data_IF_516910164580
#
_entry.id   IF_516910164580
#
_cell.length_a   1.000
_cell.length_b   1.000
_cell.length_c   1.000
_cell.angle_alpha   90.00
_cell.angle_beta   90.00
_cell.angle_gamma   90.00
#
_symmetry.space_group_name_H-M   'P 1'
#
loop_
_entity.id
_entity.type
_entity.pdbx_description
1 polymer ?
#
# COMPACT_ATOMS: atom_id res chain seq x y z
N UNK A 1 -27.91 -15.23 0.62
CA UNK A 1 -27.27 -14.87 -0.87
C UNK A 1 -26.77 -15.55 -2.00
N UNK A 2 -27.33 -16.09 -2.48
CA UNK A 2 -26.42 -17.15 -4.04
C UNK A 2 -25.41 -16.43 -4.23
N UNK A 3 -24.65 -16.96 -3.71
CA UNK A 3 -22.89 -16.62 -4.83
C UNK A 3 -22.89 -17.01 -6.15
N UNK A 4 -23.13 -16.64 -7.02
CA UNK A 4 -22.54 -17.03 -8.31
C UNK A 4 -21.18 -17.59 -8.40
N UNK A 5 -21.11 -18.90 -9.06
CA UNK A 5 -19.71 -19.09 -9.55
C UNK A 5 -18.25 -17.60 -9.43
N UNK A 6 -18.91 -16.94 -10.55
CA UNK A 6 -17.91 -15.25 -11.03
C UNK A 6 -17.67 -14.78 -9.11
N UNK A 7 -18.33 -14.65 -8.58
CA UNK A 7 -18.65 -14.04 -7.56
C UNK A 7 -17.57 -14.40 -6.38
N UNK A 8 -17.84 -15.58 -6.41
CA UNK A 8 -16.66 -16.71 -5.33
C UNK A 8 -15.64 -16.31 -6.12
N UNK A 9 -15.14 -16.38 -7.38
CA UNK A 9 -13.78 -16.57 -7.71
C UNK A 9 -13.28 -15.26 -7.84
N UNK A 10 -13.96 -14.18 -7.65
CA UNK A 10 -13.09 -12.68 -7.41
C UNK A 10 -13.03 -12.67 -6.07
N UNK A 11 -14.04 -13.62 -4.96
CA UNK A 11 -14.07 -13.16 -3.58
C UNK A 11 -12.38 -14.38 -3.09
N UNK A 12 -12.43 -14.92 -3.85
CA UNK A 12 -11.20 -16.02 -3.50
C UNK A 12 -9.52 -15.05 -3.56
N UNK A 13 -10.19 -14.99 -4.95
CA UNK A 13 -8.65 -13.99 -5.41
C UNK A 13 -8.64 -12.69 -4.34
N UNK A 14 -9.38 -12.28 -4.08
CA UNK A 14 -9.26 -10.84 -3.15
C UNK A 14 -8.91 -11.17 -1.31
N UNK A 15 -9.16 -12.35 -1.10
CA UNK A 15 -9.16 -12.77 -0.20
C UNK A 15 -7.60 -13.65 0.04
N UNK A 16 -7.22 -14.34 -1.14
CA UNK A 16 -5.86 -13.94 -1.44
C UNK A 16 -4.78 -13.26 -1.47
N UNK A 17 -5.43 -12.16 -1.90
CA UNK A 17 -4.33 -10.89 -2.20
C UNK A 17 -4.44 -10.23 -0.46
N UNK A 18 -5.49 -10.44 0.46
CA UNK A 18 -5.05 -10.07 1.44
C UNK A 18 -4.00 -11.10 2.68
N UNK A 19 -3.53 -11.75 1.93
CA UNK A 19 -2.71 -13.11 2.58
C UNK A 19 -3.60 -14.32 2.99
N UNK A 20 -5.27 -14.40 3.08
CA UNK A 20 -5.66 -15.29 3.76
C UNK A 20 -5.20 -16.33 3.06
N UNK A 21 -5.02 -17.59 3.87
CA UNK A 21 -5.09 -18.92 3.57
C UNK A 21 -6.65 -19.64 3.08
N UNK A 22 -6.84 -20.04 2.12
CA UNK A 22 -7.85 -20.87 1.37
C UNK A 22 -7.69 -21.85 1.83
N UNK A 23 -9.02 -22.32 2.59
CA UNK A 23 -9.27 -23.97 2.81
C UNK A 23 -10.06 -23.71 2.18
N UNK A 24 -10.11 -25.51 1.43
CA UNK A 24 -11.19 -26.16 0.51
C UNK A 24 -12.41 -26.22 1.45
N UNK A 25 -12.45 -26.79 2.72
CA UNK A 25 -12.96 -27.31 3.87
C UNK A 25 -14.25 -26.19 4.49
N UNK A 26 -13.41 -25.41 5.01
CA UNK A 26 -13.91 -23.71 5.32
C UNK A 26 -14.44 -23.46 4.05
N UNK A 27 -14.01 -23.25 2.93
CA UNK A 27 -15.04 -22.44 2.17
C UNK A 27 -16.20 -23.22 1.56
N UNK A 28 -16.14 -24.37 1.50
CA UNK A 28 -16.75 -25.21 1.00
C UNK A 28 -18.61 -24.98 1.72
N UNK A 29 -17.84 -25.27 3.55
CA UNK A 29 -19.21 -25.07 4.54
C UNK A 29 -19.36 -23.34 4.30
N UNK A 30 -18.71 -22.22 4.50
CA UNK A 30 -18.92 -20.73 3.99
C UNK A 30 -19.87 -20.83 2.92
N UNK A 31 -19.52 -21.12 1.80
CA UNK A 31 -20.47 -21.01 0.35
C UNK A 31 -22.09 -22.42 0.31
N UNK A 32 -21.82 -22.97 1.30
CA UNK A 32 -22.88 -24.00 1.35
C UNK A 32 -22.68 -24.57 0.05
N UNK A 33 -21.80 -25.58 -0.07
CA UNK A 33 -21.26 -26.51 -1.71
C UNK A 33 -20.40 -27.24 -1.65
N UNK A 34 -20.15 -28.03 -1.86
CA UNK A 34 -19.33 -29.13 -2.46
C UNK A 34 -18.11 -28.94 -2.43
N UNK A 35 -17.02 -29.17 -1.94
CA UNK A 35 -15.30 -29.39 -1.48
C UNK A 35 -15.16 -29.37 -3.00
N UNK A 36 -15.78 -30.14 -4.22
CA UNK A 36 -15.09 -30.21 -5.44
C UNK A 36 -15.69 -29.02 -6.31
N UNK A 37 -16.75 -28.38 -6.30
CA UNK A 37 -16.74 -27.10 -6.41
C UNK A 37 -16.03 -25.70 -6.12
N UNK A 38 -15.54 -25.58 -4.74
CA UNK A 38 -14.44 -25.40 -4.30
C UNK A 38 -12.98 -25.15 -5.00
N UNK A 39 -13.11 -26.60 -5.13
CA UNK A 39 -11.31 -27.13 -5.64
C UNK A 39 -11.60 -27.00 -6.94
N UNK A 40 -12.96 -26.90 -7.88
CA UNK A 40 -12.91 -26.39 -9.24
C UNK A 40 -12.39 -24.79 -9.23
N UNK A 41 -13.30 -23.97 -8.54
CA UNK A 41 -12.70 -22.70 -8.75
C UNK A 41 -11.30 -22.27 -8.10
N UNK A 42 -10.64 -22.95 -7.01
CA UNK A 42 -9.33 -22.74 -6.83
C UNK A 42 -8.91 -23.28 -8.29
N UNK A 43 -9.03 -24.26 -9.25
CA UNK A 43 -8.04 -24.47 -10.24
C UNK A 43 -8.23 -23.37 -11.55
N UNK A 44 -9.42 -23.09 -11.15
CA UNK A 44 -10.25 -21.78 -12.54
C UNK A 44 -9.12 -20.86 -12.40
N UNK A 45 -8.98 -20.46 -10.70
CA UNK A 45 -8.24 -19.50 -10.42
C UNK A 45 -6.96 -19.29 -10.82
N UNK A 46 -6.19 -20.83 -10.30
CA UNK A 46 -4.74 -21.12 -11.15
C UNK A 46 -4.79 -20.63 -12.49
N UNK A 47 -5.43 -21.32 -12.88
CA UNK A 47 -5.59 -20.55 -14.84
C UNK A 47 -5.66 -20.21 -14.81
N UNK A 48 -6.17 -19.21 -14.35
CA UNK A 48 -5.95 -17.60 -14.76
C UNK A 48 -4.76 -16.98 -14.33
N UNK A 49 -4.51 -16.94 -13.28
CA UNK A 49 -2.90 -16.65 -12.92
C UNK A 49 -1.78 -17.10 -13.90
N UNK A 50 -1.95 -18.15 -14.21
CA UNK A 50 -1.22 -18.58 -15.22
C UNK A 50 -1.26 -18.68 -16.96
N UNK A 51 -2.37 -17.79 -16.96
CA UNK A 51 -2.36 -17.67 -18.63
C UNK A 51 -2.48 -16.09 -18.29
N UNK A 52 -2.55 -15.38 -17.41
CA UNK A 52 -2.61 -13.69 -17.74
C UNK A 52 -1.05 -13.34 -17.01
N UNK A 53 -0.03 -13.52 -17.44
CA UNK A 53 1.52 -12.88 -16.56
C UNK A 53 1.29 -12.06 -16.98
N UNK A 54 1.09 -11.27 -18.32
CA UNK A 54 1.05 -9.41 -17.96
C UNK A 54 0.42 -8.90 -17.16
N UNK A 55 -0.87 -9.11 -16.50
CA UNK A 55 -1.53 -8.63 -16.01
C UNK A 55 -1.50 -8.78 -14.38
N UNK A 56 -0.85 -10.27 -13.66
CA UNK A 56 -0.60 -10.83 -12.47
C UNK A 56 0.78 -11.27 -11.93
N UNK A 57 1.80 -10.66 -13.12
CA UNK A 57 3.24 -11.37 -12.60
C UNK A 57 3.13 -13.07 -12.42
N UNK A 58 3.99 -13.14 -11.34
CA UNK A 58 4.22 -14.70 -11.34
C UNK A 58 3.72 -14.84 -9.97
N UNK A 59 1.97 -14.26 -10.24
CA UNK A 59 1.50 -14.92 -9.27
C UNK A 59 0.97 -16.54 -9.40
N UNK A 60 0.81 -16.66 -8.24
CA UNK A 60 0.35 -18.40 -7.99
C UNK A 60 0.04 -18.75 -7.13
N UNK A 61 -1.13 -19.57 -6.95
CA UNK A 61 -1.84 -20.44 -5.82
C UNK A 61 -1.02 -21.43 -5.15
N UNK A 62 -0.08 -21.16 -4.35
CA UNK A 62 0.45 -22.63 -3.49
C UNK A 62 0.36 -22.93 -2.29
N UNK A 63 -0.23 -24.57 -2.90
CA UNK A 63 -1.02 -25.49 -1.61
C UNK A 63 0.19 -25.57 -0.96
N UNK A 64 -0.16 -25.29 1.05
CA UNK A 64 0.63 -25.17 1.99
C UNK A 64 0.20 -26.84 2.89
N UNK A 65 1.08 -28.04 2.89
CA UNK A 65 0.68 -29.38 3.35
C UNK A 65 0.64 -28.75 5.33
N UNK A 66 1.43 -27.81 5.33
CA UNK A 66 1.56 -27.00 6.76
C UNK A 66 0.03 -26.77 7.60
N UNK A 67 -0.23 -25.70 6.93
CA UNK A 67 -1.84 -25.11 7.38
C UNK A 67 -2.86 -25.92 6.72
N UNK A 68 -2.58 -26.69 5.49
CA UNK A 68 -3.65 -27.45 4.64
C UNK A 68 -4.47 -26.19 3.98
N UNK A 69 -3.97 -25.26 3.32
CA UNK A 69 -5.12 -23.93 2.67
C UNK A 69 -3.80 -24.18 1.63
N UNK A 70 -4.55 -22.86 0.81
CA UNK A 70 -3.56 -22.55 -0.27
C UNK A 70 -3.46 -20.96 -0.25
N UNK A 71 -2.19 -20.43 -0.56
CA UNK A 71 -1.83 -19.64 -0.42
C UNK A 71 -1.16 -18.54 -1.46
N UNK A 72 -2.14 -17.11 -2.07
CA UNK A 72 -1.51 -16.98 -3.25
C UNK A 72 -0.29 -16.00 -2.74
N UNK A 73 0.51 -16.18 -3.60
CA UNK A 73 2.09 -15.99 -3.80
C UNK A 73 1.67 -15.11 -5.07
N UNK A 74 2.49 -13.46 -4.92
CA UNK A 74 2.81 -12.45 -5.55
C UNK A 74 3.92 -12.14 -5.24
N UNK A 75 5.18 -12.30 -6.04
CA UNK A 75 6.38 -12.05 -5.74
C UNK A 75 6.20 -10.79 -6.13
N UNK A 76 5.75 -10.10 -6.58
CA UNK A 76 5.68 -8.44 -7.51
C UNK A 76 5.10 -7.39 -6.44
N UNK A 77 4.07 -8.15 -5.21
CA UNK A 77 3.72 -7.38 -4.20
C UNK A 77 4.16 -7.41 -2.82
N UNK A 78 4.47 -6.17 -2.18
CA UNK A 78 5.18 -6.25 -0.60
C UNK A 78 5.12 -7.31 0.50
N UNK A 79 5.90 -8.04 0.85
CA UNK A 79 5.85 -9.38 1.78
C UNK A 79 5.82 -8.36 3.20
N UNK A 80 5.35 -8.98 3.86
CA UNK A 80 4.73 -8.05 5.57
C UNK A 80 6.08 -7.23 5.87
N UNK A 81 7.34 -7.97 5.13
CA UNK A 81 8.48 -7.61 6.02
C UNK A 81 9.24 -6.20 5.49
N UNK A 82 8.54 -6.28 4.46
CA UNK A 82 9.31 -4.89 3.67
C UNK A 82 8.16 -3.96 3.94
N UNK A 83 6.95 -4.19 3.95
CA UNK A 83 5.68 -3.13 4.44
C UNK A 83 6.09 -2.94 5.44
N UNK A 84 6.57 -3.35 6.61
CA UNK A 84 7.13 -3.20 7.45
C UNK A 84 8.37 -2.01 7.73
N UNK A 85 9.27 -2.55 6.60
CA UNK A 85 10.26 -1.34 6.36
C UNK A 85 9.50 -0.45 5.83
N UNK A 86 9.08 -0.22 4.95
CA UNK A 86 8.62 0.94 4.39
C UNK A 86 7.66 1.74 5.42
N UNK A 87 7.11 1.23 6.45
CA UNK A 87 5.95 2.04 7.55
C UNK A 87 7.17 2.74 8.30
N UNK A 88 8.29 2.12 8.73
CA UNK A 88 9.33 2.19 9.84
C UNK A 88 10.08 3.31 8.98
N UNK A 89 10.51 3.29 7.85
CA UNK A 89 11.04 4.77 7.58
C UNK A 89 10.36 5.66 7.04
N UNK A 90 8.78 5.36 6.82
CA UNK A 90 8.34 6.91 6.69
C UNK A 90 8.11 7.49 8.05
N UNK A 91 7.54 6.58 9.22
CA UNK A 91 7.67 6.89 10.27
C UNK A 91 8.44 8.11 10.73
N UNK A 92 10.10 7.33 10.44
CA UNK A 92 11.17 7.81 11.06
C UNK A 92 11.79 9.04 10.15
N UNK A 93 11.12 8.88 8.84
CA UNK A 93 11.54 10.09 7.92
C UNK A 93 10.68 11.71 8.34
N UNK A 94 9.66 11.66 9.47
CA UNK A 94 8.67 12.92 10.04
C UNK A 94 8.28 13.80 8.70
N UNK A 95 8.56 13.28 7.41
CA UNK A 95 8.33 13.78 6.30
C UNK A 95 6.83 14.36 6.04
N UNK A 96 5.87 13.77 7.16
CA UNK A 96 4.70 14.27 6.45
C UNK A 96 3.81 14.48 8.01
N UNK A 97 2.42 15.54 8.01
CA UNK A 97 1.67 15.47 9.03
C UNK A 97 1.30 14.21 9.89
N UNK A 98 0.89 14.45 11.01
CA UNK A 98 0.68 13.22 11.80
C UNK A 98 -0.62 12.20 11.32
N UNK A 99 -1.88 13.23 10.81
CA UNK A 99 -2.79 12.58 9.62
C UNK A 99 -2.76 12.51 8.80
N UNK A 100 -1.85 12.93 7.81
CA UNK A 100 -1.14 12.73 6.78
C UNK A 100 -0.12 10.93 6.63
N UNK A 101 0.28 10.66 7.70
CA UNK A 101 1.07 9.28 8.29
C UNK A 101 -0.12 8.65 8.70
N UNK A 102 -0.96 8.79 9.47
CA UNK A 102 -2.26 7.60 9.48
C UNK A 102 -2.85 7.55 8.46
N UNK A 103 -3.24 8.23 7.83
CA UNK A 103 -3.49 7.86 6.97
C UNK A 103 -3.52 7.02 5.60
N UNK A 104 -2.12 6.99 5.58
CA UNK A 104 -0.49 6.16 4.76
C UNK A 104 -0.67 5.09 5.23
N UNK A 105 -0.43 4.67 6.80
CA UNK A 105 0.01 3.46 7.50
C UNK A 105 -1.56 2.91 7.58
N UNK A 106 -2.80 3.32 7.77
CA UNK A 106 -4.05 2.70 7.57
C UNK A 106 -4.14 2.21 6.29
N UNK A 107 -3.98 2.64 5.01
CA UNK A 107 -3.84 2.19 3.91
C UNK A 107 -2.90 1.20 3.61
N UNK A 108 -1.52 1.50 3.83
CA UNK A 108 -0.69 0.33 3.89
C UNK A 108 -0.83 -0.81 4.30
N UNK A 109 -1.40 -1.38 5.88
CA UNK A 109 -1.64 -1.74 7.28
C UNK A 109 -2.78 -2.84 5.71
N UNK A 110 -3.58 -2.51 4.82
CA UNK A 110 -4.52 -3.56 4.01
C UNK A 110 -3.95 -4.73 3.39
N UNK A 111 -2.58 -4.16 3.07
CA UNK A 111 -1.72 -5.16 2.50
C UNK A 111 -0.96 -6.50 3.11
N UNK A 112 -0.82 -6.18 4.46
CA UNK A 112 -0.68 -7.10 6.06
C UNK A 112 -1.74 -8.48 5.60
N UNK A 113 -1.39 -9.18 6.01
CA UNK A 113 -2.04 -10.73 6.11
C UNK A 113 -2.77 -10.37 7.39
N UNK A 114 -3.81 -11.15 7.00
CA UNK A 114 -4.63 -10.99 8.54
C UNK A 114 -3.93 -11.75 9.82
N UNK A 115 -3.43 -12.11 9.70
CA UNK A 115 -2.54 -13.34 11.48
C UNK A 115 -1.38 -11.82 11.78
N UNK A 116 -1.04 -11.13 10.67
CA UNK A 116 0.47 -10.04 11.13
C UNK A 116 -0.28 -8.58 11.45
N UNK A 117 -0.87 -8.69 11.08
CA UNK A 117 -2.00 -7.24 10.68
C UNK A 117 -2.02 -6.50 12.14
N UNK A 118 -2.46 -7.65 13.31
CA UNK A 118 -2.53 -6.99 15.18
C UNK A 118 -1.13 -6.27 15.02
N UNK A 119 -0.25 -6.97 14.90
CA UNK A 119 0.81 -7.21 14.79
C UNK A 119 1.42 -5.38 14.57
N UNK A 120 1.26 -5.45 13.50
CA UNK A 120 1.52 -3.81 12.98
C UNK A 120 1.16 -2.93 13.47
N UNK A 121 -0.46 -3.07 13.54
CA UNK A 121 -0.92 -1.86 14.32
C UNK A 121 -0.65 -1.40 15.47
N UNK A 122 -0.04 -2.36 16.36
CA UNK A 122 0.31 -2.26 17.63
C UNK A 122 1.55 -1.40 17.61
N UNK A 123 2.45 -1.65 16.76
CA UNK A 123 3.96 -0.89 16.24
C UNK A 123 3.53 0.07 15.68
N UNK A 124 3.02 0.22 14.96
CA UNK A 124 2.44 1.59 13.95
C UNK A 124 1.83 2.96 15.36
N UNK A 125 1.15 2.21 16.53
CA UNK A 125 0.14 2.85 17.45
C UNK A 125 1.50 2.91 18.78
N UNK A 126 2.32 2.67 18.55
CA UNK A 126 3.54 2.63 19.54
C UNK A 126 4.19 3.74 19.03
N UNK A 127 4.81 4.00 17.80
CA UNK A 127 6.18 4.56 17.16
C UNK A 127 5.06 6.15 17.00
N UNK A 128 3.88 5.78 16.82
CA UNK A 128 3.04 7.21 16.15
C UNK A 128 2.38 7.55 17.76
N UNK A 129 2.61 7.45 19.29
CA UNK A 129 2.10 8.09 20.28
C UNK A 129 3.20 9.00 20.41
N UNK A 130 4.35 9.35 20.09
CA UNK A 130 5.08 10.13 20.33
C UNK A 130 5.75 10.49 19.15
N UNK A 131 5.15 10.74 17.93
CA UNK A 131 5.88 10.86 16.54
C UNK A 131 5.79 12.61 16.65
N UNK A 132 7.02 13.09 16.84
CA UNK A 132 7.31 14.38 16.86
C UNK A 132 7.30 15.37 15.27
N UNK A 133 6.01 15.45 15.06
CA UNK A 133 5.74 16.41 13.93
C UNK A 133 6.70 17.12 13.85
N UNK A 134 6.82 17.16 12.64
CA UNK A 134 7.58 18.65 11.55
C UNK A 134 5.97 19.41 10.69
N UNK A 135 6.17 20.90 11.31
CA UNK A 135 5.00 21.27 10.24
C UNK A 135 5.74 21.88 9.55
N UNK A 136 4.95 21.67 8.47
CA UNK A 136 5.11 22.36 7.30
C UNK A 136 3.59 23.10 6.79
N UNK A 137 4.49 24.56 6.10
CA UNK A 137 3.50 25.86 5.52
C UNK A 137 2.68 25.71 4.51
N UNK A 138 2.21 24.06 4.25
CA UNK A 138 1.08 23.46 3.22
C UNK A 138 0.32 22.77 4.04
N UNK A 139 -1.06 22.77 3.38
CA UNK A 139 -2.11 21.97 3.65
C UNK A 139 -2.39 19.86 3.32
N UNK A 140 -0.83 19.92 2.88
CA UNK A 140 -0.71 18.29 2.09
C UNK A 140 0.87 18.38 1.31
N UNK A 141 1.22 17.83 1.96
CA UNK A 141 2.86 17.86 1.72
C UNK A 141 2.52 16.50 0.78
N UNK A 142 2.26 15.66 0.56
CA UNK A 142 1.53 14.55 -0.45
C UNK A 142 1.50 15.18 -1.30
N UNK A 143 0.39 15.89 -1.63
CA UNK A 143 -0.40 16.98 -2.70
C UNK A 143 0.72 17.86 -2.83
N UNK A 144 1.74 18.70 -2.18
CA UNK A 144 2.34 19.60 -2.93
C UNK A 144 3.55 18.99 -3.87
N UNK A 145 3.89 17.76 -2.88
CA UNK A 145 5.13 16.75 -3.45
C UNK A 145 4.43 16.46 -5.26
N UNK A 146 3.20 15.64 -4.95
CA UNK A 146 2.98 15.47 -6.50
C UNK A 146 2.79 16.82 -7.55
N UNK A 147 1.98 17.63 -7.17
CA UNK A 147 1.86 18.84 -8.26
C UNK A 147 4.01 19.47 -8.58
N UNK A 148 4.87 19.20 -7.75
CA UNK A 148 5.77 19.67 -8.23
C UNK A 148 6.62 18.66 -8.88
N UNK A 149 6.43 17.26 -8.66
CA UNK A 149 6.71 16.24 -9.52
C UNK A 149 6.36 16.31 -10.83
N UNK A 150 5.05 16.44 -10.82
CA UNK A 150 4.10 16.94 -11.84
C UNK A 150 4.94 18.22 -13.13
N UNK A 151 5.10 19.40 -12.42
CA UNK A 151 5.55 20.37 -13.37
C UNK A 151 7.14 20.19 -13.32
N UNK A 152 8.05 19.68 -12.76
CA UNK A 152 9.17 18.71 -12.81
C UNK A 152 8.98 18.12 -14.60
N UNK A 153 8.59 16.90 -14.49
CA UNK A 153 8.35 16.45 -15.41
C UNK A 153 8.04 16.88 -16.81
N UNK A 154 6.71 18.06 -16.80
CA UNK A 154 6.40 18.64 -17.85
C UNK A 154 7.34 19.55 -18.13
N UNK A 155 8.05 19.89 -17.32
CA UNK A 155 8.94 21.32 -17.55
C UNK A 155 8.25 22.55 -18.11
N UNK A 156 7.64 22.63 -16.94
CA UNK A 156 6.92 23.97 -16.14
C UNK A 156 6.95 24.98 -15.63
N UNK A 157 7.44 26.32 -15.61
CA UNK A 157 7.04 27.28 -14.60
C UNK A 157 6.60 27.39 -13.61
N UNK A 158 6.91 27.32 -12.59
CA UNK A 158 6.12 27.70 -11.47
C UNK A 158 5.95 29.14 -10.72
N UNK A 159 5.00 29.50 -9.61
CA UNK A 159 5.02 30.60 -9.16
C UNK A 159 5.38 29.98 -8.08
N UNK A 160 6.13 30.50 -7.00
CA UNK A 160 6.22 29.87 -5.46
C UNK A 160 6.33 31.10 -4.58
N UNK A 161 5.35 31.27 -3.85
CA UNK A 161 5.52 32.11 -2.35
C UNK A 161 5.79 30.67 -1.20
N UNK A 162 6.94 31.86 -0.72
CA UNK A 162 7.69 31.42 0.87
C UNK A 162 7.95 32.43 1.27
N UNK A 163 8.07 32.19 2.67
CA UNK A 163 8.63 32.62 3.64
C UNK A 163 10.27 32.81 4.08
N UNK A 164 10.87 33.41 4.11
CA UNK A 164 12.35 33.93 4.06
C UNK A 164 12.57 33.90 5.29
N UNK A 165 13.67 33.82 6.03
CA UNK A 165 14.10 33.53 7.31
C UNK A 165 14.39 34.59 7.78
N UNK A 166 14.38 35.75 7.05
CA UNK A 166 13.56 37.12 8.02
C UNK A 166 12.23 37.33 7.88
N UNK A 167 11.04 36.63 7.50
CA UNK A 167 9.82 36.20 7.81
C UNK A 167 8.94 37.38 6.62
N UNK A 168 10.01 37.34 5.95
CA UNK A 168 9.39 37.93 4.55
C UNK A 168 8.61 37.33 3.47
N UNK A 169 7.40 37.67 3.21
CA UNK A 169 6.96 36.81 1.91
C UNK A 169 6.95 37.03 0.95
N UNK A 170 7.98 36.51 0.10
CA UNK A 170 8.46 36.41 -1.45
C UNK A 170 7.92 35.40 -2.64
N UNK A 171 7.78 36.52 -3.57
CA UNK A 171 7.29 35.49 -4.46
C UNK A 171 8.67 35.53 -5.63
N UNK A 172 8.51 33.73 -6.60
CA UNK A 172 9.58 33.95 -7.37
C UNK A 172 8.62 32.94 -8.18
N UNK A 173 9.11 33.26 -9.41
CA UNK A 173 8.73 32.63 -10.89
C UNK A 173 10.18 31.58 -11.02
N UNK A 174 9.77 30.28 -11.12
CA UNK A 174 11.05 29.18 -11.60
C UNK A 174 10.71 28.03 -12.35
N UNK A 175 11.61 27.66 -12.44
CA UNK A 175 11.46 26.42 -13.15
C UNK A 175 12.04 25.12 -12.65
N UNK A 176 11.18 24.71 -11.69
CA UNK A 176 11.61 23.32 -10.45
C UNK A 176 12.34 22.23 -11.68
N UNK A 177 13.53 22.07 -11.15
CA UNK A 177 14.42 20.34 -11.74
C UNK A 177 14.51 19.22 -10.73
N UNK A 178 14.49 19.54 -9.07
CA UNK A 178 14.00 18.03 -8.56
C UNK A 178 13.78 18.70 -7.65
N UNK A 179 13.45 17.41 -7.30
CA UNK A 179 12.71 17.56 -4.96
C UNK A 179 13.87 16.88 -4.27
N UNK A 180 14.17 16.92 -3.07
CA UNK A 180 15.41 16.53 -2.02
C UNK A 180 14.98 16.01 -0.82
N UNK A 181 15.18 14.97 -0.36
CA UNK A 181 14.47 15.35 1.05
C UNK A 181 15.91 14.85 1.71
N UNK A 182 15.76 15.56 2.90
CA UNK A 182 16.78 15.66 4.05
C UNK A 182 16.50 16.50 5.28
N UNK A 183 17.02 15.48 6.13
CA UNK A 183 16.72 16.18 7.60
C UNK A 183 14.72 16.66 7.89
N UNK A 184 14.40 15.95 7.21
CA UNK A 184 12.61 15.99 7.73
C UNK A 184 12.61 16.93 7.13
N UNK A 185 12.77 17.31 5.80
CA UNK A 185 12.58 18.30 4.70
C UNK A 185 12.30 18.20 3.37
N UNK A 186 11.29 18.32 3.12
CA UNK A 186 11.24 18.38 0.96
C UNK A 186 12.08 19.90 0.71
N UNK A 187 13.13 19.68 0.00
CA UNK A 187 13.70 21.09 -0.90
C UNK A 187 13.77 20.59 -1.93
N UNK A 188 12.74 22.10 -2.45
CA UNK A 188 12.69 21.97 -4.00
C UNK A 188 14.21 23.22 -4.61
N UNK A 189 14.64 22.04 -5.99
CA UNK A 189 15.97 23.02 -6.34
C UNK A 189 15.50 23.00 -7.62
N UNK A 190 15.51 24.46 -8.12
CA UNK A 190 15.36 25.25 -9.16
C UNK A 190 16.42 25.73 -9.58
#
# INVERSE_FOLDING_TARGET
>A
MEFSRQDRLLELFFRGLRGEGLSVQALAQEYDVSTKSITRSINDLKAFLANHRALVGNAELRYSHQSRRYHLVMEEFLSNQELFAVIEVLIGARAFSRDELLRLTEKLKRFTTPEERPRMQDLIRKELYHYPEVKHDCESVQATLWQLICCITDRREITIDYYRMDRALVTHRLRPASVLFTDFYFYLIA
#
